data_IF_081474542414
#
_entry.id   IF_081474542414
#
_cell.length_a   1.000
_cell.length_b   1.000
_cell.length_c   1.000
_cell.angle_alpha   90.00
_cell.angle_beta   90.00
_cell.angle_gamma   90.00
#
_symmetry.space_group_name_H-M   'P 1'
#
loop_
_entity.id
_entity.type
_entity.pdbx_description
1 polymer ?
#
# COMPACT_ATOMS: atom_id res chain seq x y z
N UNK A 1 6.07 -9.31 12.13
CA UNK A 1 5.28 -8.47 11.48
C UNK A 1 4.05 -8.94 11.66
N UNK A 2 3.20 -8.29 12.26
CA UNK A 2 1.59 -8.17 12.74
C UNK A 2 0.83 -7.31 12.33
N UNK A 3 0.13 -7.34 11.50
CA UNK A 3 -1.21 -6.32 11.14
C UNK A 3 -1.80 -4.96 12.43
N UNK A 4 -1.18 -3.83 12.16
CA UNK A 4 -1.58 -2.45 13.40
C UNK A 4 -2.85 -2.07 13.15
N UNK A 5 -3.50 -2.48 14.17
CA UNK A 5 -4.73 -1.54 14.15
C UNK A 5 -5.32 -0.31 14.94
N UNK A 6 -4.52 -0.65 15.59
CA UNK A 6 -4.20 0.73 16.67
C UNK A 6 -2.86 1.41 16.62
N UNK A 7 -2.21 2.65 16.38
CA UNK A 7 -1.07 3.45 16.59
C UNK A 7 -1.35 4.18 18.16
N UNK A 8 -0.27 4.08 18.61
CA UNK A 8 0.06 4.70 19.78
C UNK A 8 0.41 6.66 19.48
N UNK A 9 -0.27 7.40 20.45
CA UNK A 9 0.01 8.61 20.44
C UNK A 9 1.49 9.39 20.30
N UNK A 10 2.53 8.48 19.68
CA UNK A 10 4.17 8.83 19.85
C UNK A 10 3.87 8.86 18.35
N UNK A 11 4.33 9.52 17.88
CA UNK A 11 4.82 10.03 16.42
C UNK A 11 6.33 9.88 16.37
N UNK A 12 6.00 8.62 15.17
CA UNK A 12 7.81 8.79 14.71
C UNK A 12 8.37 9.55 14.21
N UNK A 13 9.92 10.41 14.15
CA UNK A 13 10.73 11.51 13.80
C UNK A 13 10.64 11.13 12.68
N UNK A 14 10.67 12.24 11.82
CA UNK A 14 10.19 12.49 10.36
C UNK A 14 11.69 12.13 9.76
N UNK A 15 12.74 12.15 10.58
CA UNK A 15 13.99 11.69 9.74
C UNK A 15 13.89 10.17 10.04
N UNK A 16 13.33 9.38 10.57
CA UNK A 16 13.18 7.69 10.24
C UNK A 16 12.88 7.44 9.20
N UNK A 17 11.83 7.89 9.18
CA UNK A 17 10.52 7.74 8.35
C UNK A 17 10.90 8.17 6.92
N UNK A 18 11.71 9.92 6.87
CA UNK A 18 12.93 9.55 5.44
C UNK A 18 13.82 9.00 5.14
N UNK A 19 14.83 8.32 5.97
CA UNK A 19 15.94 7.63 6.14
C UNK A 19 15.46 6.03 5.87
N UNK A 20 14.08 5.80 5.83
CA UNK A 20 13.85 4.47 5.69
C UNK A 20 13.02 4.18 3.71
N UNK A 21 12.67 5.21 3.67
CA UNK A 21 12.26 5.93 2.43
C UNK A 21 13.76 5.78 1.56
N UNK A 22 14.21 5.98 2.34
CA UNK A 22 15.62 6.63 0.82
C UNK A 22 16.30 5.06 1.20
N UNK A 23 16.50 4.40 1.50
CA UNK A 23 16.97 3.02 2.25
C UNK A 23 16.00 2.10 1.24
N UNK A 24 14.40 2.27 1.14
CA UNK A 24 13.89 1.15 0.43
C UNK A 24 13.86 1.99 -1.24
N UNK A 25 13.67 2.91 -1.14
CA UNK A 25 14.26 3.46 -2.52
C UNK A 25 15.67 3.35 -3.69
N UNK A 26 16.38 3.13 -2.56
CA UNK A 26 18.19 2.66 -3.08
C UNK A 26 17.98 1.76 -3.48
N UNK A 27 17.32 0.53 -2.58
CA UNK A 27 17.52 -0.74 -2.65
C UNK A 27 16.24 -1.21 -3.34
N UNK A 28 15.58 -1.24 -3.43
CA UNK A 28 14.59 -1.85 -4.86
C UNK A 28 15.20 -1.96 -5.89
N UNK A 29 15.02 -3.01 -6.25
CA UNK A 29 15.09 -3.21 -7.88
C UNK A 29 13.96 -2.98 -9.10
N UNK A 30 14.23 -2.21 -9.83
CA UNK A 30 12.87 -1.89 -10.97
C UNK A 30 13.41 -2.02 -12.06
N UNK A 31 13.20 -2.47 -13.24
CA UNK A 31 13.28 -2.70 -14.77
C UNK A 31 13.92 -1.30 -14.87
N UNK A 32 14.86 -1.37 -15.83
CA UNK A 32 15.73 -0.20 -16.21
C UNK A 32 16.08 0.95 -15.31
N UNK A 33 15.61 0.98 -14.20
CA UNK A 33 15.40 1.88 -13.15
C UNK A 33 14.41 2.98 -13.20
N UNK A 34 13.52 2.37 -13.57
CA UNK A 34 12.36 3.30 -14.48
C UNK A 34 11.46 3.71 -12.99
N UNK A 35 11.12 2.91 -11.96
CA UNK A 35 10.32 3.31 -10.85
C UNK A 35 8.86 3.86 -10.94
N UNK A 36 8.00 3.43 -12.18
CA UNK A 36 6.85 3.72 -12.40
C UNK A 36 5.79 3.43 -11.52
N UNK A 37 6.58 4.12 -10.38
CA UNK A 37 5.62 4.24 -9.62
C UNK A 37 6.14 5.96 -8.49
N UNK A 38 5.01 6.29 -8.06
CA UNK A 38 5.52 7.12 -6.73
C UNK A 38 4.41 7.36 -5.71
N UNK A 39 5.57 7.60 -4.63
CA UNK A 39 5.24 7.62 -3.01
C UNK A 39 4.56 9.20 -2.51
N UNK A 40 3.38 8.78 -2.13
CA UNK A 40 2.88 10.21 -1.48
C UNK A 40 2.55 10.06 0.19
N UNK A 41 3.14 11.03 0.95
CA UNK A 41 3.54 10.53 2.31
C UNK A 41 2.70 11.69 2.70
N UNK A 42 1.78 11.48 3.76
CA UNK A 42 1.12 12.28 4.39
C UNK A 42 1.25 11.99 6.21
N UNK A 43 1.87 12.94 6.57
CA UNK A 43 2.56 12.99 7.85
C UNK A 43 1.70 13.49 8.95
N UNK A 44 1.83 13.84 10.19
CA UNK A 44 0.61 14.04 11.16
C UNK A 44 -0.19 15.14 11.37
N UNK A 45 0.51 16.23 10.00
CA UNK A 45 -0.19 17.18 9.83
C UNK A 45 -1.54 17.00 8.75
N UNK A 46 -1.70 16.24 7.97
CA UNK A 46 -2.25 15.91 7.16
C UNK A 46 -3.40 15.28 7.27
N UNK A 47 -4.05 15.51 8.47
CA UNK A 47 -5.42 14.82 9.25
C UNK A 47 -6.59 14.98 7.99
N UNK A 48 -6.76 16.02 7.38
CA UNK A 48 -7.99 16.29 6.46
C UNK A 48 -7.67 15.08 4.99
N UNK A 49 -7.07 14.95 4.67
CA UNK A 49 -6.19 14.22 3.41
C UNK A 49 -6.22 12.78 4.23
N UNK A 50 -5.91 12.61 4.81
CA UNK A 50 -5.86 10.99 5.60
C UNK A 50 -7.48 10.37 5.62
N UNK A 51 -8.17 11.45 6.50
CA UNK A 51 -9.86 11.10 6.31
C UNK A 51 -10.58 10.99 4.87
N UNK A 52 -9.96 11.84 3.92
CA UNK A 52 -10.34 11.41 2.63
C UNK A 52 -9.72 10.03 2.27
N UNK A 53 -8.63 9.73 2.40
CA UNK A 53 -8.49 8.14 1.86
C UNK A 53 -9.03 7.10 2.95
N UNK A 54 -9.39 7.46 3.99
CA UNK A 54 -10.12 6.62 4.70
C UNK A 54 -11.53 6.84 4.33
N UNK A 55 -11.90 7.69 3.62
CA UNK A 55 -13.53 7.84 2.90
C UNK A 55 -13.63 6.59 1.71
N UNK A 56 -12.27 6.25 0.63
CA UNK A 56 -12.31 5.70 -0.05
C UNK A 56 -11.89 4.40 0.54
N UNK A 57 -11.68 3.99 1.65
CA UNK A 57 -11.42 2.32 2.13
C UNK A 57 -12.87 2.10 2.88
N UNK A 58 -13.19 2.94 3.31
CA UNK A 58 -14.61 2.46 4.06
C UNK A 58 -15.69 2.29 2.70
N UNK A 59 -15.90 3.22 2.06
CA UNK A 59 -16.65 3.19 0.74
C UNK A 59 -16.68 1.66 0.20
N UNK A 60 -15.33 1.31 0.07
CA UNK A 60 -15.40 0.29 -0.57
C UNK A 60 -15.86 -0.80 -0.11
N UNK A 61 -15.48 -0.79 1.32
CA UNK A 61 -15.77 -2.25 2.10
C UNK A 61 -17.56 -2.09 2.51
N UNK A 62 -17.93 -0.68 2.40
CA UNK A 62 -19.84 -0.78 2.54
C UNK A 62 -19.90 -1.65 1.26
N UNK A 63 -19.57 -1.24 0.41
CA UNK A 63 -20.12 -1.90 -1.06
C UNK A 63 -19.89 -3.13 -1.25
N UNK A 64 -18.58 -3.70 -1.18
CA UNK A 64 -18.60 -5.22 -0.77
C UNK A 64 -19.53 -6.15 0.35
N UNK A 65 -19.77 -5.44 1.16
CA UNK A 65 -20.78 -6.16 2.12
C UNK A 65 -22.06 -6.06 1.35
N UNK A 66 -22.34 -4.88 0.80
CA UNK A 66 -23.70 -4.84 0.25
C UNK A 66 -23.91 -6.00 -1.05
N UNK A 67 -22.47 -6.09 -1.42
CA UNK A 67 -22.56 -6.97 -2.82
C UNK A 67 -22.77 -8.21 -2.27
N UNK A 68 -21.98 -8.37 -0.94
CA UNK A 68 -21.93 -10.21 -0.37
C UNK A 68 -23.44 -10.37 -0.10
N UNK A 69 -24.38 -9.43 0.98
CA UNK A 69 -25.71 -9.21 1.13
C UNK A 69 -26.41 -9.85 0.14
N UNK A 70 -26.30 -8.91 -1.36
CA UNK A 70 -26.83 -9.51 -2.12
C UNK A 70 -26.83 -10.81 -3.16
N UNK A 71 -25.96 -11.51 -2.78
CA UNK A 71 -25.34 -12.60 -3.23
C UNK A 71 -25.81 -13.88 -2.32
N UNK A 72 -26.79 -13.27 -0.89
CA UNK A 72 -27.16 -14.26 -0.07
C UNK A 72 -25.94 -15.06 0.91
N UNK A 73 -25.02 -13.66 0.95
CA UNK A 73 -23.46 -13.76 1.60
C UNK A 73 -23.62 -13.56 2.92
N UNK A 74 -24.28 -13.84 3.65
CA UNK A 74 -24.36 -13.28 5.06
C UNK A 74 -22.73 -13.26 5.72
N UNK A 75 -22.32 -12.00 5.43
CA UNK A 75 -21.47 -11.93 6.50
C UNK A 75 -22.22 -10.67 7.81
N UNK A 76 -22.37 -11.32 8.63
CA UNK A 76 -22.62 -10.95 9.88
C UNK A 76 -22.00 -10.06 10.70
N UNK A 77 -22.08 -8.74 10.48
CA UNK A 77 -21.65 -7.89 11.11
C UNK A 77 -22.91 -7.65 12.05
N UNK A 78 -22.65 -8.03 12.96
CA UNK A 78 -23.83 -7.63 14.18
C UNK A 78 -24.08 -6.20 14.32
N UNK A 79 -24.79 -5.67 14.22
CA UNK A 79 -25.18 -3.71 14.22
C UNK A 79 -24.66 -2.79 14.07
N UNK A 80 -24.66 -2.88 12.55
CA UNK A 80 -24.11 -1.65 11.10
C UNK A 80 -23.50 -0.65 11.36
N UNK A 81 -22.56 -0.92 12.60
CA UNK A 81 -21.09 -0.20 12.71
C UNK A 81 -20.03 -0.37 11.68
N UNK A 82 -19.83 0.82 11.46
CA UNK A 82 -18.55 0.88 10.67
C UNK A 82 -17.35 -0.22 11.18
N UNK A 83 -16.69 -1.07 10.38
CA UNK A 83 -15.84 -1.84 11.10
C UNK A 83 -14.48 -1.29 11.03
N UNK A 84 -14.09 -1.31 12.99
CA UNK A 84 -13.33 -0.02 13.15
C UNK A 84 -12.14 -0.89 12.54
N UNK A 85 -11.67 -2.05 11.58
CA UNK A 85 -10.50 -2.44 11.47
C UNK A 85 -9.60 -1.38 10.70
N UNK A 86 -10.23 -0.73 10.01
CA UNK A 86 -9.86 0.44 9.00
C UNK A 86 -9.53 2.00 9.54
N UNK A 87 -9.97 2.15 10.66
CA UNK A 87 -9.91 3.63 11.48
C UNK A 87 -8.22 3.92 11.80
N UNK A 88 -7.40 2.78 11.54
CA UNK A 88 -6.12 2.76 11.81
C UNK A 88 -5.58 3.85 10.19
N UNK A 89 -6.24 3.98 9.57
CA UNK A 89 -5.60 4.74 8.00
C UNK A 89 -5.94 6.32 8.38
N UNK A 90 -7.07 6.71 9.83
CA UNK A 90 -7.44 7.79 9.76
C UNK A 90 -6.35 8.67 11.05
N UNK A 91 -6.12 7.75 11.62
CA UNK A 91 -5.15 8.16 12.95
C UNK A 91 -3.98 7.84 12.63
N UNK A 92 -3.08 7.07 11.96
CA UNK A 92 -2.03 6.43 11.30
C UNK A 92 -0.95 8.04 11.65
N UNK A 93 -0.21 7.56 12.51
CA UNK A 93 0.95 8.86 12.24
C UNK A 93 1.83 9.40 11.04
N UNK A 94 1.86 8.54 9.98
CA UNK A 94 2.48 8.19 8.61
C UNK A 94 1.51 7.36 7.70
N UNK A 95 0.98 7.89 6.65
CA UNK A 95 0.10 7.04 5.68
C UNK A 95 1.14 7.42 4.34
N UNK A 96 1.33 6.24 3.72
CA UNK A 96 2.04 6.61 2.83
C UNK A 96 1.39 6.09 1.37
N UNK A 97 0.71 6.71 -0.02
CA UNK A 97 0.02 6.30 -1.10
C UNK A 97 1.00 6.30 -2.12
N UNK A 98 0.97 4.80 -2.13
CA UNK A 98 1.97 4.58 -3.61
C UNK A 98 0.55 4.29 -4.88
N UNK A 99 1.00 5.28 -5.78
CA UNK A 99 0.09 5.28 -7.26
C UNK A 99 1.37 4.85 -8.16
N UNK A 100 0.90 4.24 -8.99
CA UNK A 100 1.42 4.33 -10.46
C UNK A 100 1.53 5.26 -11.20
N UNK A 101 2.69 5.69 -11.57
CA UNK A 101 3.05 7.16 -12.19
C UNK A 101 3.72 6.53 -13.60
N UNK A 102 3.51 7.25 -14.70
CA UNK A 102 4.49 7.27 -15.59
C UNK A 102 5.27 8.44 -15.48
N UNK A 103 6.63 8.07 -16.46
CA UNK A 103 7.88 8.17 -15.97
C UNK A 103 8.10 9.02 -17.02
N UNK A 104 9.36 9.72 -17.45
CA UNK A 104 10.18 9.99 -18.61
C UNK A 104 11.12 8.65 -18.53
N UNK A 105 11.55 8.13 -19.45
CA UNK A 105 12.76 7.42 -19.72
C UNK A 105 14.05 8.33 -19.07
N UNK A 106 14.37 7.20 -18.74
CA UNK A 106 15.65 7.56 -17.70
C UNK A 106 17.08 7.23 -19.14
N UNK A 107 18.21 8.42 -18.46
CA UNK A 107 19.20 7.91 -19.38
C UNK A 107 19.46 6.40 -19.61
N UNK A 108 19.54 5.43 -18.82
CA UNK A 108 19.94 3.82 -19.31
C UNK A 108 19.02 3.41 -20.32
N UNK A 109 17.61 3.79 -20.29
CA UNK A 109 16.78 3.48 -21.30
C UNK A 109 16.58 4.62 -22.40
N UNK A 110 17.34 5.64 -22.68
CA UNK A 110 17.38 6.11 -24.06
C UNK A 110 18.78 6.15 -24.61
N UNK A 111 19.86 5.48 -23.90
CA UNK A 111 20.53 5.11 -24.40
C UNK A 111 20.40 3.46 -24.75
N UNK A 112 19.52 2.54 -24.43
CA UNK A 112 18.94 1.39 -24.88
C UNK A 112 18.47 2.23 -26.01
N UNK A 113 17.97 2.67 -26.41
CA UNK A 113 16.73 3.30 -27.29
C UNK A 113 17.94 3.10 -28.48
N UNK A 114 18.71 4.18 -28.24
CA UNK A 114 19.60 4.68 -29.77
C UNK A 114 20.84 3.72 -29.97
N UNK A 115 21.09 2.82 -29.16
CA UNK A 115 21.61 1.61 -29.61
C UNK A 115 21.03 0.50 -30.79
N UNK A 116 19.24 0.87 -30.52
CA UNK A 116 18.70 -0.17 -31.17
C UNK A 116 18.08 -0.92 -30.52
N UNK A 117 18.03 -1.14 -29.17
CA UNK A 117 18.16 -2.72 -28.20
C UNK A 117 16.89 -2.66 -27.50
N UNK A 118 15.96 -1.19 -27.95
CA UNK A 118 14.88 -1.28 -27.67
C UNK A 118 13.98 -0.24 -28.93
N UNK A 119 12.74 -0.74 -29.26
CA UNK A 119 11.63 -0.14 -29.70
C UNK A 119 10.99 0.90 -29.03
N UNK A 120 10.98 2.15 -29.63
CA UNK A 120 10.61 3.38 -29.13
C UNK A 120 9.04 3.10 -29.14
N UNK A 121 8.78 2.61 -27.97
CA UNK A 121 7.36 2.40 -27.65
C UNK A 121 7.13 3.99 -26.40
N UNK A 122 6.00 4.51 -26.76
CA UNK A 122 5.41 5.30 -26.20
C UNK A 122 5.15 4.96 -24.76
N UNK A 123 5.87 5.71 -23.65
CA UNK A 123 6.21 5.28 -22.31
C UNK A 123 4.76 5.29 -20.96
N UNK A 124 3.92 6.35 -21.68
CA UNK A 124 2.91 6.22 -21.11
C UNK A 124 1.61 4.83 -21.32
N UNK A 125 1.50 4.72 -22.98
CA UNK A 125 1.32 3.53 -22.90
C UNK A 125 2.04 1.81 -22.27
N UNK A 126 3.06 2.00 -22.10
CA UNK A 126 3.56 0.46 -21.26
C UNK A 126 3.61 1.07 -20.06
N UNK A 127 3.18 1.89 -19.22
CA UNK A 127 2.51 1.62 -18.13
C UNK A 127 1.17 0.60 -17.80
N UNK A 128 0.08 1.02 -18.45
CA UNK A 128 -0.91 0.72 -18.36
C UNK A 128 -0.79 -1.07 -18.98
N UNK A 129 -0.39 -1.16 -19.86
CA UNK A 129 0.17 -2.30 -20.99
C UNK A 129 1.32 -3.35 -19.47
N UNK A 130 1.67 -2.67 -18.43
CA UNK A 130 2.84 -3.71 -17.99
C UNK A 130 1.84 -3.54 -16.49
N UNK A 131 1.01 -2.63 -16.25
CA UNK A 131 0.57 -2.61 -14.82
C UNK A 131 0.83 -3.38 -13.63
N UNK A 132 0.85 -5.00 -14.20
CA UNK A 132 1.09 -5.93 -13.14
C UNK A 132 3.23 -6.13 -12.99
N UNK A 133 3.33 -5.10 -13.28
CA UNK A 133 5.04 -5.76 -13.60
C UNK A 133 5.19 -4.25 -12.71
N UNK A 134 4.80 -2.97 -12.52
CA UNK A 134 4.50 -1.99 -11.74
C UNK A 134 4.00 -2.31 -10.79
N UNK A 135 2.80 -2.92 -10.25
CA UNK A 135 2.45 -3.96 -9.21
C UNK A 135 3.28 -4.40 -7.87
N UNK A 136 4.08 -5.66 -9.07
CA UNK A 136 5.20 -6.19 -8.64
C UNK A 136 6.41 -4.90 -7.77
N UNK A 137 7.08 -4.07 -8.66
CA UNK A 137 7.98 -3.60 -8.33
C UNK A 137 7.23 -2.82 -7.18
N UNK A 138 5.79 -2.20 -7.01
CA UNK A 138 5.54 -1.56 -6.04
C UNK A 138 5.30 -3.13 -4.52
N UNK A 139 5.17 -3.71 -4.28
CA UNK A 139 5.47 -4.43 -3.67
C UNK A 139 6.78 -5.18 -2.94
N UNK A 140 8.02 -5.31 -3.55
CA UNK A 140 8.96 -5.38 -3.29
C UNK A 140 10.06 -3.61 -3.07
N UNK A 141 8.99 -2.27 -3.31
CA UNK A 141 9.61 -1.10 -2.68
C UNK A 141 8.69 -1.34 -1.34
N UNK A 142 7.54 -2.16 -1.16
CA UNK A 142 6.50 -1.97 -0.02
C UNK A 142 7.44 -2.76 0.75
N UNK A 143 8.22 -4.04 0.64
CA UNK A 143 8.54 -4.59 1.40
C UNK A 143 9.91 -4.24 2.30
N UNK A 144 10.93 -3.26 1.00
CA UNK A 144 12.05 -3.01 1.68
C UNK A 144 11.50 -1.77 2.67
N UNK A 145 10.86 -0.61 2.19
CA UNK A 145 10.30 -0.11 3.51
C UNK A 145 9.46 -0.84 4.44
N UNK A 146 9.03 -1.61 4.72
CA UNK A 146 8.71 -2.07 5.76
C UNK A 146 9.79 -2.83 6.50
N UNK A 147 10.42 -3.65 5.99
CA UNK A 147 12.08 -4.27 6.63
C UNK A 147 13.05 -2.75 7.42
N UNK A 148 13.21 -1.67 6.82
CA UNK A 148 13.42 -0.59 7.37
C UNK A 148 12.90 0.41 8.40
N UNK A 149 11.27 0.33 8.25
CA UNK A 149 10.63 0.52 9.41
C UNK A 149 11.02 -0.11 10.57
N UNK A 150 10.46 -1.36 10.57
CA UNK A 150 10.51 -2.37 11.12
C UNK A 150 12.53 -2.41 12.41
N UNK A 151 13.05 -2.34 11.58
CA UNK A 151 14.28 -1.97 11.81
C UNK A 151 14.34 -0.69 12.93
N UNK A 152 13.80 0.18 12.28
CA UNK A 152 13.21 1.71 13.51
C UNK A 152 12.02 1.43 14.53
N UNK A 153 11.75 0.14 14.61
CA UNK A 153 10.75 -0.11 15.65
C UNK A 153 9.51 0.50 15.44
N UNK A 154 9.39 0.92 14.02
CA UNK A 154 8.17 1.31 13.83
C UNK A 154 7.43 0.32 13.24
N UNK A 155 6.03 0.26 13.47
CA UNK A 155 5.14 -0.70 12.99
C UNK A 155 4.35 -0.42 11.72
N UNK A 156 3.71 -0.93 10.92
CA UNK A 156 3.37 -0.80 9.69
C UNK A 156 2.03 -1.51 9.77
N UNK A 157 0.95 -0.84 8.79
CA UNK A 157 0.12 -1.80 8.21
C UNK A 157 -0.35 -1.56 6.81
N UNK A 158 -0.78 -2.80 5.96
CA UNK A 158 -0.80 -3.20 4.84
C UNK A 158 -2.10 -2.71 4.23
N UNK A 159 -2.98 -2.06 3.34
CA UNK A 159 -4.14 -2.25 3.14
C UNK A 159 -4.28 -1.54 1.65
N UNK A 160 -5.16 -2.70 0.62
CA UNK A 160 -5.30 -3.16 -0.64
C UNK A 160 -6.88 -2.99 -1.01
N UNK A 161 -7.46 -2.89 0.20
CA UNK A 161 -9.15 -3.42 -0.09
C UNK A 161 -9.83 -1.27 -0.17
N UNK A 162 -9.82 -0.68 -1.16
CA UNK A 162 -9.78 0.59 -1.84
C UNK A 162 -10.42 0.77 -2.92
N UNK A 163 -10.84 1.97 -2.92
CA UNK A 163 -11.45 2.30 -4.47
C UNK A 163 -10.31 2.28 -5.18
N UNK A 164 -9.89 1.46 -6.13
CA UNK A 164 -8.68 1.52 -7.38
C UNK A 164 -8.70 2.58 -8.63
N UNK A 165 -10.17 2.60 -8.56
CA UNK A 165 -10.78 3.55 -10.15
C UNK A 165 -10.17 5.20 -9.65
N UNK A 166 -9.27 6.00 -10.42
CA UNK A 166 -9.12 7.09 -10.29
C UNK A 166 -10.56 8.16 -10.52
N UNK A 167 -11.35 8.12 -11.06
CA UNK A 167 -12.59 8.97 -10.65
C UNK A 167 -12.61 9.13 -9.03
N UNK A 168 -12.71 8.04 -8.17
CA UNK A 168 -12.99 8.26 -6.79
C UNK A 168 -12.05 9.18 -6.11
N UNK A 169 -10.88 8.95 -6.44
CA UNK A 169 -10.11 9.62 -6.02
C UNK A 169 -9.88 10.98 -5.96
N UNK A 170 -10.36 11.52 -7.48
CA UNK A 170 -10.60 12.84 -7.88
C UNK A 170 -11.78 13.21 -6.90
N UNK A 171 -12.67 12.73 -6.64
CA UNK A 171 -13.65 13.14 -6.15
C UNK A 171 -13.61 13.97 -4.93
N UNK A 172 -12.64 13.03 -4.52
CA UNK A 172 -12.22 13.70 -2.79
C UNK A 172 -11.39 14.75 -2.70
N UNK A 173 -10.71 15.05 -4.34
CA UNK A 173 -9.92 16.35 -4.55
C UNK A 173 -8.53 15.95 -3.56
N UNK A 174 -8.01 14.82 -4.05
CA UNK A 174 -6.45 14.43 -3.25
C UNK A 174 -5.07 15.08 -4.96
N UNK A 175 -4.44 15.50 -4.15
CA UNK A 175 -3.24 16.13 -4.80
C UNK A 175 -2.87 14.62 -5.90
N UNK A 176 -2.39 13.40 -5.96
CA UNK A 176 -2.11 12.48 -6.74
C UNK A 176 -3.23 11.80 -7.29
N UNK A 177 -4.72 12.32 -7.48
CA UNK A 177 -5.95 11.79 -7.81
C UNK A 177 -5.61 11.62 -9.23
N UNK A 178 -5.03 12.11 -10.08
CA UNK A 178 -4.53 11.66 -11.51
C UNK A 178 -3.97 10.74 -11.49
N UNK A 179 -3.22 10.06 -10.76
CA UNK A 179 -2.38 8.53 -10.52
C UNK A 179 -3.11 7.86 -10.00
N UNK A 180 -2.68 6.26 -10.78
CA UNK A 180 -3.94 4.86 -10.52
C UNK A 180 -3.26 4.42 -8.85
N UNK A 181 -3.80 4.36 -7.90
CA UNK A 181 -3.24 3.91 -6.47
C UNK A 181 -3.34 2.34 -6.78
N UNK A 182 -2.18 1.74 -6.02
CA UNK A 182 -1.59 0.72 -6.33
C UNK A 182 -1.54 0.47 -4.78
N UNK A 183 -1.37 0.89 -3.69
CA UNK A 183 -1.46 0.44 -1.90
C UNK A 183 -1.21 1.56 -1.15
N UNK A 184 -1.76 1.01 -0.03
CA UNK A 184 -1.59 1.97 1.15
C UNK A 184 -0.62 1.17 2.06
N UNK A 185 0.17 1.86 2.71
CA UNK A 185 1.06 1.53 3.91
C UNK A 185 0.58 2.66 4.99
N UNK A 186 0.12 2.09 6.52
CA UNK A 186 0.16 3.03 7.39
C UNK A 186 1.72 2.68 8.27
N UNK A 187 2.10 4.01 9.07
CA UNK A 187 3.22 3.66 9.88
C UNK A 187 3.23 4.70 11.34
N UNK A 188 3.46 3.52 11.94
CA UNK A 188 3.57 4.56 13.41
C UNK A 188 3.88 3.38 14.56
N UNK A 189 4.06 3.68 15.83
CA UNK A 189 4.10 2.46 16.97
C UNK A 189 3.03 1.99 17.33
N UNK A 190 2.84 1.03 17.22
CA UNK A 190 1.26 0.13 18.06
C UNK A 190 1.32 0.30 19.17
N UNK A 191 0.21 0.54 19.85
CA UNK A 191 -0.59 0.69 20.91
C UNK A 191 -0.53 -0.79 21.74
N UNK A 192 -0.42 -2.04 20.57
CA UNK A 192 -0.55 -3.27 21.25
C UNK A 192 1.00 -3.88 21.57
N UNK A 193 1.64 -4.59 22.16
CA UNK A 193 2.94 -5.26 22.53
C UNK A 193 2.52 -6.24 21.46
N UNK A 194 3.91 -6.58 20.67
CA UNK A 194 3.81 -7.11 19.72
C UNK A 194 3.75 -8.83 20.11
N UNK A 195 3.84 -9.50 21.76
CA UNK A 195 3.91 -10.09 22.28
C UNK A 195 2.43 -10.47 22.82
N UNK A 196 1.75 -10.12 22.82
CA UNK A 196 0.10 -9.97 23.38
C UNK A 196 -1.13 -9.87 22.39
N UNK A 197 -0.44 -9.66 21.02
CA UNK A 197 -1.69 -9.78 20.27
C UNK A 197 -1.64 -11.16 19.56
N UNK A 198 -2.82 -12.04 20.34
CA UNK A 198 -3.43 -13.15 19.57
C UNK A 198 -3.60 -13.37 18.07
N UNK A 199 -2.40 -13.93 17.03
CA UNK A 199 -2.43 -13.92 15.93
C UNK A 199 -3.70 -14.18 15.18
N UNK A 200 -4.46 -14.82 15.91
CA UNK A 200 -5.55 -15.28 15.75
C UNK A 200 -6.74 -15.00 16.31
N UNK A 201 -7.66 -14.06 15.08
CA UNK A 201 -9.27 -14.12 15.95
C UNK A 201 -9.63 -15.45 15.60
N UNK A 202 -10.23 -16.14 17.21
CA UNK A 202 -11.14 -17.32 17.55
C UNK A 202 -12.37 -17.32 15.64
N UNK A 203 -11.54 -18.51 15.44
CA UNK A 203 -12.20 -18.90 14.45
C UNK A 203 -11.73 -18.33 13.06
N UNK A 204 -10.52 -17.56 12.83
CA UNK A 204 -10.22 -17.73 11.46
C UNK A 204 -8.19 -18.01 11.59
N UNK A 205 -8.40 -19.67 11.06
CA UNK A 205 -6.74 -19.93 11.03
C UNK A 205 -5.91 -19.25 10.36
N UNK A 206 -4.45 -18.80 11.26
CA UNK A 206 -3.77 -18.52 9.86
C UNK A 206 -3.26 -19.25 9.80
N UNK A 207 -3.70 -19.83 8.93
CA UNK A 207 -3.59 -21.06 7.88
C UNK A 207 -3.19 -20.46 6.64
N UNK A 208 -1.45 -20.41 6.93
CA UNK A 208 -1.03 -20.16 5.64
C UNK A 208 -0.90 -21.78 4.96
N UNK A 209 -0.73 -21.91 3.36
CA UNK A 209 -0.57 -23.13 2.89
C UNK A 209 0.96 -23.99 3.62
N UNK A 210 1.26 -25.14 3.60
CA UNK A 210 2.12 -26.24 3.90
C UNK A 210 2.87 -25.03 3.29
N UNK A 211 4.61 -25.35 4.01
CA UNK A 211 5.99 -25.30 2.94
C UNK A 211 6.13 -26.16 1.81
N UNK A 212 5.65 -27.25 1.48
CA UNK A 212 5.64 -28.32 0.76
C UNK A 212 4.25 -28.50 -0.45
N UNK A 213 3.86 -27.61 -0.36
CA UNK A 213 2.28 -27.02 -0.70
C UNK A 213 2.71 -25.68 -1.97
N UNK A 214 3.59 -25.00 -1.28
CA UNK A 214 4.13 -23.61 -1.68
C UNK A 214 5.70 -23.81 -2.60
N UNK A 215 6.43 -24.84 -1.96
CA UNK A 215 8.26 -25.25 -2.58
C UNK A 215 8.22 -26.76 -2.88
N UNK A 216 8.47 -26.33 -4.14
CA UNK A 216 8.61 -28.14 -4.88
C UNK A 216 10.25 -27.89 -5.15
N UNK A 217 11.03 -28.80 -4.98
CA UNK A 217 12.12 -28.71 -5.22
C UNK A 217 12.49 -29.70 -6.39
N UNK A 218 13.06 -28.80 -7.67
CA UNK A 218 13.07 -29.79 -8.65
C UNK A 218 14.21 -30.87 -9.19
#
# INVERSE_FOLDING_TARGET
RHHVKEYSDVIPKKELIEGALWKAWKTTPSKNNAMPYKVFVYGPKHKSEKHKVWDLVFSNHKDAEVRAMNRGQATKTEGGEPNPYYEHIKYNPYLFCIHAQPREPNEFYKNQVELGMFFDQAWPERIEKFIDTTALEVGMFAQNLSTYLLEEKIDISYTSCFRREQKYWQEVGLKHAEYRPLMLISAGYSKQYRKDVPYVKEGLPDIKPEYEEMIEWM
#
